data_IF_832058185853
#
_entry.id   IF_832058185853
#
_cell.length_a   1.000
_cell.length_b   1.000
_cell.length_c   1.000
_cell.angle_alpha   90.00
_cell.angle_beta   90.00
_cell.angle_gamma   90.00
#
_symmetry.space_group_name_H-M   'P 1'
#
loop_
_entity.id
_entity.type
_entity.pdbx_description
1 polymer ?
#
# COMPACT_ATOMS: atom_id res chain seq x y z
N UNK A 1 -27.86 -37.33 -22.19
CA UNK A 1 -26.63 -36.63 -22.44
C UNK A 1 -27.25 -35.68 -21.85
N UNK A 2 -26.40 -34.56 -21.55
CA UNK A 2 -26.00 -32.96 -20.48
C UNK A 2 -24.84 -33.85 -18.89
N UNK A 3 -24.44 -33.97 -19.02
CA UNK A 3 -23.23 -33.56 -17.45
C UNK A 3 -22.23 -33.45 -18.10
N UNK A 4 -21.94 -32.81 -18.99
CA UNK A 4 -20.11 -32.54 -19.39
C UNK A 4 -20.18 -30.82 -19.37
N UNK A 5 -21.22 -29.80 -19.06
CA UNK A 5 -20.79 -28.21 -18.56
C UNK A 5 -20.30 -27.60 -17.30
N UNK A 6 -20.54 -28.52 -16.50
CA UNK A 6 -20.68 -28.14 -14.76
C UNK A 6 -19.60 -28.23 -14.05
N UNK A 7 -18.36 -28.85 -14.59
CA UNK A 7 -17.12 -28.82 -14.11
C UNK A 7 -16.11 -27.79 -14.54
N UNK A 8 -16.20 -27.58 -15.90
CA UNK A 8 -14.99 -26.53 -16.33
C UNK A 8 -15.52 -24.82 -15.61
N UNK A 9 -16.70 -24.18 -15.51
CA UNK A 9 -17.18 -23.07 -14.67
C UNK A 9 -16.48 -23.32 -13.27
N UNK A 10 -16.47 -24.40 -12.44
CA UNK A 10 -15.80 -24.16 -11.10
C UNK A 10 -14.32 -24.13 -11.36
N UNK A 11 -13.42 -24.88 -12.08
CA UNK A 11 -12.25 -25.17 -11.97
C UNK A 11 -11.88 -23.26 -12.78
N UNK A 12 -12.60 -22.74 -13.42
CA UNK A 12 -12.17 -21.62 -13.85
C UNK A 12 -12.74 -20.43 -12.62
N UNK A 13 -13.48 -20.52 -12.40
CA UNK A 13 -13.58 -19.86 -11.23
C UNK A 13 -12.60 -19.73 -9.68
N UNK A 14 -11.79 -21.05 -9.79
CA UNK A 14 -11.32 -21.29 -8.20
C UNK A 14 -9.67 -20.39 -8.83
N UNK A 15 -9.34 -20.49 -9.98
CA UNK A 15 -8.45 -20.02 -10.38
C UNK A 15 -8.02 -18.74 -10.45
N UNK A 16 -8.92 -17.97 -10.77
CA UNK A 16 -9.46 -16.02 -11.10
C UNK A 16 -9.67 -15.81 -9.21
N UNK A 17 -9.76 -16.13 -8.15
CA UNK A 17 -10.08 -16.01 -6.85
C UNK A 17 -8.12 -15.86 -6.42
N UNK A 18 -7.48 -16.72 -6.73
CA UNK A 18 -6.04 -16.84 -5.89
C UNK A 18 -5.52 -15.81 -6.77
N UNK A 19 -5.40 -15.55 -7.85
CA UNK A 19 -4.98 -14.43 -8.45
C UNK A 19 -4.73 -12.94 -7.73
N UNK A 20 -6.22 -12.72 -6.87
CA UNK A 20 -6.09 -11.18 -6.07
C UNK A 20 -4.96 -11.18 -5.19
N UNK A 21 -5.22 -12.27 -4.41
CA UNK A 21 -3.76 -12.20 -3.24
C UNK A 21 -2.69 -11.50 -3.46
N UNK A 22 -2.26 -12.19 -4.05
CA UNK A 22 -0.52 -11.89 -4.66
C UNK A 22 -0.18 -10.49 -5.31
N UNK A 23 -1.48 -9.99 -5.48
CA UNK A 23 -1.66 -7.95 -6.46
C UNK A 23 -1.40 -7.64 -4.78
N UNK A 24 -2.49 -8.20 -4.11
CA UNK A 24 -2.50 -7.20 -2.42
C UNK A 24 -1.25 -7.46 -2.11
N UNK A 25 -0.61 -8.47 -1.67
CA UNK A 25 0.82 -8.72 -1.08
C UNK A 25 2.00 -7.72 -1.78
N UNK A 26 2.09 -8.10 -3.18
CA UNK A 26 2.74 -6.59 -3.75
C UNK A 26 2.48 -5.23 -2.99
N UNK A 27 1.03 -4.84 -3.79
CA UNK A 27 0.79 -3.66 -3.87
C UNK A 27 1.28 -3.33 -2.08
N UNK A 28 0.95 -3.65 -1.11
CA UNK A 28 1.47 -3.76 0.76
C UNK A 28 3.43 -3.26 0.16
N UNK A 29 4.34 -4.37 -0.28
CA UNK A 29 5.48 -4.02 -0.20
C UNK A 29 5.84 -2.76 -1.05
N UNK A 30 4.93 -2.40 -2.08
CA UNK A 30 5.29 -1.21 -3.10
C UNK A 30 4.76 0.01 -2.61
N UNK A 31 4.10 0.06 -1.48
CA UNK A 31 3.47 1.28 -0.89
C UNK A 31 4.25 1.23 0.48
N UNK A 32 5.17 0.08 1.07
CA UNK A 32 5.93 0.53 1.87
C UNK A 32 7.28 0.98 1.57
N UNK A 33 7.63 0.55 0.30
CA UNK A 33 8.85 1.22 -0.16
C UNK A 33 8.60 2.59 -0.91
N UNK A 34 7.63 2.85 -1.16
CA UNK A 34 7.46 4.26 -1.91
C UNK A 34 7.53 5.00 -0.64
N UNK A 35 6.53 4.88 0.52
CA UNK A 35 7.08 5.23 1.73
C UNK A 35 8.48 5.91 2.02
N UNK A 36 9.12 5.05 1.85
CA UNK A 36 10.27 5.24 2.65
C UNK A 36 10.95 6.14 1.45
N UNK A 37 10.88 5.82 0.44
CA UNK A 37 11.57 6.65 -0.93
C UNK A 37 11.03 8.12 -0.93
N UNK A 38 9.78 8.59 -0.32
CA UNK A 38 9.11 9.94 0.27
C UNK A 38 10.26 10.31 1.48
N UNK A 39 10.36 9.72 2.29
CA UNK A 39 10.88 10.12 3.49
C UNK A 39 12.65 10.81 3.14
N UNK A 40 13.21 9.42 1.82
CA UNK A 40 14.27 9.89 1.71
C UNK A 40 13.98 11.49 0.91
N UNK A 41 13.11 11.53 0.08
CA UNK A 41 13.05 12.58 -0.28
C UNK A 41 12.93 14.05 0.30
N UNK A 42 12.39 13.71 1.36
CA UNK A 42 12.28 14.81 2.64
C UNK A 42 13.38 15.18 3.18
N UNK A 43 13.88 13.91 3.48
CA UNK A 43 15.16 14.46 4.15
C UNK A 43 16.03 15.20 2.91
N UNK A 44 16.07 15.05 1.95
CA UNK A 44 16.86 15.81 0.94
C UNK A 44 16.68 17.34 0.95
N UNK A 45 15.45 17.26 0.74
CA UNK A 45 14.55 18.65 1.14
C UNK A 45 14.94 19.79 2.10
N UNK A 46 14.88 18.84 3.21
CA UNK A 46 15.10 19.58 4.60
C UNK A 46 16.43 19.83 4.52
N UNK A 47 17.86 19.08 3.57
CA UNK A 47 19.12 19.64 3.70
C UNK A 47 19.32 20.69 3.16
N UNK A 48 18.80 21.17 2.13
CA UNK A 48 18.66 21.86 1.34
C UNK A 48 17.92 23.15 1.58
N UNK A 49 17.25 23.55 2.59
CA UNK A 49 16.14 24.00 2.97
C UNK A 49 16.03 24.69 4.07
N UNK A 50 16.35 23.47 5.23
CA UNK A 50 16.13 23.80 6.62
C UNK A 50 14.64 23.49 7.06
N UNK A 51 14.17 23.55 6.13
CA UNK A 51 12.74 23.28 6.49
C UNK A 51 11.93 21.70 5.98
N UNK A 52 11.31 21.53 6.97
CA UNK A 52 9.73 20.37 6.14
C UNK A 52 9.22 20.75 5.04
N UNK A 53 9.03 20.19 3.76
CA UNK A 53 7.90 20.66 2.92
C UNK A 53 6.92 20.51 3.85
N UNK A 54 5.71 21.52 3.08
CA UNK A 54 4.41 22.05 3.25
C UNK A 54 3.33 20.52 3.16
N UNK A 55 3.99 20.48 1.58
CA UNK A 55 2.88 19.72 1.19
C UNK A 55 4.13 18.40 0.05
N UNK A 56 3.62 17.22 -0.27
CA UNK A 56 4.49 16.31 -0.85
C UNK A 56 4.54 17.15 -2.39
N UNK A 57 4.12 17.76 -2.96
CA UNK A 57 4.20 18.16 -4.27
C UNK A 57 5.37 19.21 -4.20
N UNK A 58 5.88 19.87 -3.22
CA UNK A 58 6.77 20.68 -3.10
C UNK A 58 8.13 19.96 -3.18
N UNK A 59 8.11 18.82 -3.45
CA UNK A 59 9.19 17.85 -3.71
C UNK A 59 9.72 17.38 -5.44
N UNK A 60 8.66 18.15 -5.94
CA UNK A 60 8.56 17.92 -7.71
C UNK A 60 9.36 19.27 -7.96
N UNK A 61 10.13 19.31 -9.24
CA UNK A 61 10.63 18.16 -9.82
C UNK A 61 11.72 17.64 -9.84
N UNK A 62 12.66 18.22 -8.55
CA UNK A 62 13.68 18.40 -7.61
C UNK A 62 14.15 17.32 -7.09
N UNK A 63 13.60 16.49 -6.45
CA UNK A 63 13.58 15.22 -5.21
C UNK A 63 12.87 14.71 -5.50
N UNK A 64 11.63 14.49 -6.76
CA UNK A 64 11.15 13.71 -7.32
C UNK A 64 10.62 14.01 -8.51
N UNK A 65 10.34 13.17 -9.58
CA UNK A 65 10.20 13.31 -10.84
C UNK A 65 8.49 14.04 -11.40
N UNK A 66 7.72 12.99 -10.50
CA UNK A 66 6.34 12.69 -10.76
C UNK A 66 5.27 12.56 -9.33
N UNK A 67 4.23 12.83 -8.97
CA UNK A 67 3.26 12.77 -7.79
C UNK A 67 3.82 10.76 -7.30
N UNK A 68 3.93 10.71 -7.05
CA UNK A 68 3.53 9.29 -5.93
C UNK A 68 2.44 8.93 -5.59
N UNK A 69 1.49 7.84 -6.00
CA UNK A 69 1.01 7.29 -5.50
C UNK A 69 0.55 5.82 -4.60
N UNK A 70 0.37 5.66 -3.80
CA UNK A 70 -0.08 4.03 -3.37
C UNK A 70 0.12 3.57 -4.27
N UNK A 71 0.37 1.96 -4.47
CA UNK A 71 0.19 0.92 -5.02
C UNK A 71 -1.42 0.91 -5.61
N UNK A 72 -2.61 1.06 -5.14
CA UNK A 72 -4.17 1.28 -5.49
C UNK A 72 -4.23 2.58 -5.70
N UNK A 73 -3.29 3.76 -6.10
CA UNK A 73 -3.25 4.75 -7.19
C UNK A 73 -4.14 5.69 -6.11
N UNK A 74 -4.04 5.40 -4.51
CA UNK A 74 -4.51 6.51 -3.67
C UNK A 74 -3.61 7.47 -3.40
N UNK A 75 -3.94 9.03 -3.16
CA UNK A 75 -3.44 9.59 -2.03
C UNK A 75 -2.51 9.64 -1.29
N UNK A 76 -1.30 9.38 -0.99
CA UNK A 76 -0.60 9.52 0.44
C UNK A 76 -0.93 10.53 1.41
N UNK A 77 -1.59 10.43 2.84
CA UNK A 77 -1.38 11.26 3.63
C UNK A 77 0.12 11.80 4.42
N UNK A 78 0.21 12.97 4.32
CA UNK A 78 1.35 13.50 4.92
C UNK A 78 0.70 14.72 5.94
N UNK A 79 1.25 14.50 7.04
CA UNK A 79 1.03 15.29 7.90
C UNK A 79 2.28 15.82 8.98
N UNK A 80 2.49 17.36 9.01
CA UNK A 80 3.67 17.37 9.88
C UNK A 80 3.02 17.48 11.22
N UNK A 81 4.17 17.18 12.31
CA UNK A 81 3.68 17.09 13.86
C UNK A 81 4.61 18.50 14.54
N UNK A 82 4.57 18.46 15.72
CA UNK A 82 5.69 19.76 16.62
C UNK A 82 6.97 19.46 16.11
N UNK A 83 7.51 18.21 15.99
CA UNK A 83 8.84 17.87 15.39
C UNK A 83 9.74 17.16 14.63
N UNK A 84 8.34 16.57 13.45
CA UNK A 84 8.34 15.53 12.56
C UNK A 84 7.31 15.82 11.40
N UNK A 85 7.28 14.54 10.74
CA UNK A 85 6.07 14.37 9.87
C UNK A 85 6.00 12.96 10.06
N UNK A 86 4.54 12.66 9.16
CA UNK A 86 3.92 11.39 8.71
C UNK A 86 3.69 11.05 7.63
N UNK A 87 3.95 10.11 7.03
CA UNK A 87 3.74 9.63 5.83
C UNK A 87 2.64 8.39 6.04
N UNK A 88 1.25 8.03 5.29
CA UNK A 88 1.05 6.73 5.25
C UNK A 88 -0.29 6.62 4.34
N UNK A 89 -0.60 5.56 3.77
CA UNK A 89 -1.74 5.25 3.14
C UNK A 89 -2.74 4.42 3.81
N UNK A 90 -3.97 4.45 3.07
CA UNK A 90 -5.14 3.96 3.88
C UNK A 90 -5.19 2.56 3.48
N UNK A 91 -4.63 1.96 2.63
CA UNK A 91 -4.53 1.02 2.00
C UNK A 91 -5.47 0.75 1.07
N UNK A 92 -6.23 -0.50 0.56
CA UNK A 92 -6.98 -0.86 -0.40
C UNK A 92 -8.41 0.21 -0.79
N UNK A 93 -8.86 0.45 0.76
CA UNK A 93 -10.29 0.28 0.96
C UNK A 93 -10.14 2.15 0.59
N UNK A 94 -9.30 3.02 1.12
CA UNK A 94 -8.89 4.62 1.27
C UNK A 94 -9.81 4.42 2.45
N UNK A 95 -9.50 4.25 3.30
CA UNK A 95 -10.68 3.62 4.89
C UNK A 95 -9.69 4.00 5.93
N UNK A 96 -9.95 4.70 7.08
CA UNK A 96 -8.91 4.44 8.25
C UNK A 96 -9.36 2.93 8.52
N UNK A 97 -8.34 2.31 9.08
CA UNK A 97 -8.01 1.03 9.71
C UNK A 97 -8.27 0.08 9.20
N UNK A 98 -9.08 -1.03 8.78
CA UNK A 98 -9.04 -2.15 7.71
C UNK A 98 -7.76 -3.60 8.00
N UNK A 99 -8.21 -4.60 7.45
CA UNK A 99 -7.65 -5.91 8.00
C UNK A 99 -6.71 -6.08 6.38
N UNK A 100 -5.65 -6.61 6.14
CA UNK A 100 -5.22 -7.45 5.02
C UNK A 100 -4.56 -6.01 3.57
N UNK A 101 -5.00 -6.09 2.68
CA UNK A 101 -4.90 -5.13 2.03
C UNK A 101 -5.73 -3.94 2.12
N UNK A 102 -6.47 -3.68 3.23
CA UNK A 102 -7.30 -2.53 3.46
C UNK A 102 -6.43 -2.20 4.82
N UNK A 103 -5.30 -2.61 5.44
CA UNK A 103 -4.42 -2.28 6.44
C UNK A 103 -3.91 -0.64 6.25
N UNK A 104 -4.33 -0.11 6.53
CA UNK A 104 -3.71 1.51 6.87
C UNK A 104 -1.98 0.97 7.07
N UNK A 105 -0.80 1.95 6.07
CA UNK A 105 0.29 1.76 5.78
C UNK A 105 0.98 2.94 6.52
N UNK A 106 2.06 3.04 7.53
CA UNK A 106 2.43 4.38 8.28
C UNK A 106 3.96 4.26 8.01
N UNK A 107 4.90 5.51 7.83
CA UNK A 107 6.09 5.54 8.49
C UNK A 107 7.07 4.87 9.19
N UNK A 108 6.13 4.58 10.24
CA UNK A 108 6.48 4.39 11.77
C UNK A 108 7.48 2.57 11.50
N UNK A 109 6.47 1.98 10.41
CA UNK A 109 6.03 0.65 10.83
C UNK A 109 7.44 0.46 10.11
N UNK A 110 7.31 -0.86 11.27
CA UNK A 110 8.76 -1.99 10.87
C UNK A 110 8.63 -2.54 10.04
N UNK A 111 9.66 -3.37 9.27
CA UNK A 111 9.05 -4.40 7.84
C UNK A 111 8.89 -5.72 8.34
N UNK A 112 8.64 -5.99 10.20
CA UNK A 112 8.42 -6.99 10.79
C UNK A 112 6.59 -7.09 10.85
N UNK A 113 5.89 -5.68 11.36
CA UNK A 113 4.68 -5.14 10.79
C UNK A 113 4.02 -5.17 9.12
N UNK A 114 4.94 -4.99 8.58
CA UNK A 114 5.01 -5.00 7.13
C UNK A 114 4.11 -6.26 6.90
N UNK A 115 5.29 -7.43 7.43
CA UNK A 115 5.13 -8.65 6.99
C UNK A 115 4.32 -9.44 7.70
N UNK A 116 3.78 -8.86 9.10
CA UNK A 116 2.39 -9.07 9.45
C UNK A 116 0.74 -9.10 8.77
N UNK A 117 0.88 -7.72 8.13
CA UNK A 117 0.13 -7.27 7.16
C UNK A 117 -0.34 -8.29 6.00
N UNK A 118 0.85 -8.58 5.21
CA UNK A 118 1.04 -9.60 4.46
C UNK A 118 0.11 -11.06 4.36
N UNK A 119 0.59 -11.53 5.64
CA UNK A 119 0.60 -12.62 6.69
C UNK A 119 -1.31 -12.40 6.85
N UNK A 120 -1.74 -11.55 6.51
CA UNK A 120 -3.44 -11.30 7.61
C UNK A 120 -3.74 -11.32 5.98
N UNK A 121 -3.36 -10.95 5.16
CA UNK A 121 -4.02 -11.15 3.40
C UNK A 121 -4.72 -12.65 3.14
N UNK A 122 -3.17 -13.60 3.12
CA UNK A 122 -3.25 -14.67 2.88
C UNK A 122 -3.74 -15.53 4.03
N UNK A 123 -4.92 -15.25 4.34
CA UNK A 123 -5.58 -16.30 5.71
C UNK A 123 -6.32 -17.35 4.90
N UNK A 124 -6.54 -18.48 5.21
CA UNK A 124 -6.33 -19.88 4.95
C UNK A 124 -7.64 -20.31 4.72
N UNK A 125 -8.72 -19.79 5.36
CA UNK A 125 -9.79 -20.42 5.66
C UNK A 125 -10.83 -19.84 4.65
N UNK A 126 -11.07 -18.30 4.03
CA UNK A 126 -12.75 -17.75 3.32
C UNK A 126 -11.58 -16.75 2.25
N UNK A 127 -10.49 -17.08 1.69
CA UNK A 127 -10.47 -16.26 0.52
C UNK A 127 -9.23 -14.99 1.20
N UNK A 128 -8.72 -14.13 0.28
CA UNK A 128 -8.42 -13.02 0.47
C UNK A 128 -8.73 -12.02 1.51
N UNK A 129 -8.23 -11.86 2.58
CA UNK A 129 -9.00 -10.58 3.27
C UNK A 129 -8.33 -9.18 2.70
N UNK A 130 -9.33 -8.30 2.40
CA UNK A 130 -9.26 -6.92 1.37
C UNK A 130 -10.16 -6.33 1.93
N UNK A 131 -10.65 -6.00 3.40
CA UNK A 131 -11.69 -5.39 3.89
C UNK A 131 -11.24 -5.31 5.45
#
# INVERSE_FOLDING_TARGET
MVKLGLITAWVCLSVYYANDCEKHEFSVYKTAFYIESLSQAIDLYYSDNNQIPKTLDELIPHYMREPMLDAWGNQYNFRLTLDSYEISSLGFDAQIGGMGASTDIDSKMTKEDIKKIVISINSPLLGCKVH
#
